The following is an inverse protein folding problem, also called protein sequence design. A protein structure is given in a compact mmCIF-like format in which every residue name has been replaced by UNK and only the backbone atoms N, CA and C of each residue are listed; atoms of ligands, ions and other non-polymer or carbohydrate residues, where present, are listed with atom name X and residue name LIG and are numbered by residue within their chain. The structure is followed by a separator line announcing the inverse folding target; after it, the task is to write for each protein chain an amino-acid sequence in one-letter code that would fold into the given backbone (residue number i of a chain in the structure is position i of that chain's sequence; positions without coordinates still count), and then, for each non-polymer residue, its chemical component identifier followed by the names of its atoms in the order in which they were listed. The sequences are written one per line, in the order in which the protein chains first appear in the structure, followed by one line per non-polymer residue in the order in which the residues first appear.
data_IF_621683310183
#
_entry.id   IF_621683310183
#
_cell.length_a   1.000
_cell.length_b   1.000
_cell.length_c   1.000
_cell.angle_alpha   90.00
_cell.angle_beta   90.00
_cell.angle_gamma   90.00
#
_symmetry.space_group_name_H-M   'P 1'
#
loop_
_entity.id
_entity.type
_entity.pdbx_description
1 polymer ?
#
# COMPACT_ATOMS: atom_id res chain seq x y z
N UNK A 1 0.85 5.70 -9.60
CA UNK A 1 0.15 7.07 -8.98
C UNK A 1 -0.91 7.61 -10.03
N UNK A 2 -0.08 8.51 -11.02
CA UNK A 2 0.23 9.38 -12.41
C UNK A 2 -1.15 8.10 -13.22
N UNK A 3 -1.50 6.74 -13.59
CA UNK A 3 -1.86 5.98 -14.23
C UNK A 3 -3.42 6.25 -13.65
N UNK A 4 -3.54 5.69 -12.05
CA UNK A 4 -4.48 6.01 -11.41
C UNK A 4 -5.45 7.24 -11.23
N UNK A 5 -4.41 8.39 -11.13
CA UNK A 5 -5.22 9.50 -11.21
C UNK A 5 -5.84 9.64 -12.38
N UNK A 6 -5.59 9.01 -13.60
CA UNK A 6 -5.85 9.44 -15.00
C UNK A 6 -7.45 8.52 -14.95
N UNK A 7 -7.09 7.54 -14.59
CA UNK A 7 -7.93 6.36 -14.63
C UNK A 7 -9.53 6.35 -13.78
N UNK A 8 -8.84 7.05 -12.96
CA UNK A 8 -9.90 7.50 -11.55
C UNK A 8 -10.71 9.06 -11.91
N UNK A 9 -10.12 9.85 -12.93
CA UNK A 9 -10.64 11.08 -13.03
C UNK A 9 -11.80 11.12 -14.48
N UNK A 10 -11.33 9.88 -14.76
CA UNK A 10 -12.56 9.19 -16.20
C UNK A 10 -12.73 10.91 -16.87
N UNK A 11 -13.77 10.84 -17.20
CA UNK A 11 -14.38 11.84 -18.55
C UNK A 11 -13.80 13.36 -17.52
N UNK A 12 -14.15 13.69 -15.75
CA UNK A 12 -13.56 15.35 -15.54
C UNK A 12 -12.71 15.58 -15.87
N UNK A 13 -12.49 16.63 -16.41
CA UNK A 13 -11.24 17.82 -16.95
C UNK A 13 -10.95 18.05 -16.13
N UNK A 14 -9.17 18.44 -16.45
CA UNK A 14 -8.34 19.17 -15.36
C UNK A 14 -9.06 20.40 -14.67
N UNK A 15 -9.96 20.86 -15.42
CA UNK A 15 -10.20 22.23 -14.68
C UNK A 15 -11.17 21.74 -13.69
N UNK A 16 -12.35 20.87 -13.51
CA UNK A 16 -13.17 20.55 -12.76
C UNK A 16 -12.96 19.71 -11.73
N UNK A 17 -11.40 19.08 -12.06
CA UNK A 17 -10.70 18.05 -11.18
C UNK A 17 -10.36 19.19 -10.49
N UNK A 18 -9.57 20.85 -10.41
CA UNK A 18 -8.74 21.69 -10.05
C UNK A 18 -10.07 22.33 -9.01
N UNK A 19 -11.20 22.46 -9.39
CA UNK A 19 -12.47 22.88 -8.70
C UNK A 19 -12.93 21.88 -7.37
N UNK A 20 -12.79 20.91 -7.63
CA UNK A 20 -13.07 19.68 -6.52
C UNK A 20 -12.27 19.65 -5.46
N UNK A 21 -10.97 19.19 -6.16
CA UNK A 21 -9.83 19.72 -5.19
C UNK A 21 -9.68 20.86 -4.23
N UNK A 22 -10.18 22.02 -4.73
CA UNK A 22 -10.38 23.37 -3.85
C UNK A 22 -11.87 23.41 -3.45
N UNK A 23 -12.65 22.61 -3.67
CA UNK A 23 -13.72 22.72 -2.91
C UNK A 23 -13.87 21.63 -1.70
N UNK A 24 -13.59 20.35 -1.55
CA UNK A 24 -13.11 19.24 -1.49
C UNK A 24 -12.30 18.99 -0.02
N UNK A 25 -10.83 19.47 -0.48
CA UNK A 25 -10.06 19.00 0.36
C UNK A 25 -8.88 20.47 0.74
N UNK A 26 -9.67 21.90 0.14
CA UNK A 26 -9.56 22.93 0.31
C UNK A 26 -7.93 23.03 -0.14
N UNK A 27 -7.26 22.35 -0.92
CA UNK A 27 -6.30 22.05 -1.46
C UNK A 27 -6.38 22.47 -3.59
N UNK A 28 -4.93 23.46 -3.28
CA UNK A 28 -4.99 24.92 -4.75
C UNK A 28 -3.83 23.49 -5.66
N UNK A 29 -4.37 22.96 -7.09
CA UNK A 29 -3.61 22.68 -8.01
C UNK A 29 -4.63 23.07 -9.28
N UNK A 30 -3.59 23.51 -10.37
CA UNK A 30 -3.89 24.41 -11.18
C UNK A 30 -3.92 22.94 -12.20
N UNK A 31 -4.84 23.41 -13.36
CA UNK A 31 -4.91 22.12 -14.88
C UNK A 31 -3.35 21.96 -15.36
N UNK A 32 -2.65 22.56 -15.09
CA UNK A 32 -1.18 22.76 -15.92
C UNK A 32 -0.38 21.59 -14.59
N UNK A 33 -0.86 21.78 -12.93
CA UNK A 33 -0.36 20.86 -12.06
C UNK A 33 -0.87 19.18 -12.45
N UNK A 34 -2.00 19.62 -12.86
CA UNK A 34 -2.66 18.16 -12.68
C UNK A 34 -1.93 17.52 -13.76
N UNK A 35 -1.94 17.60 -15.17
CA UNK A 35 -1.42 17.23 -16.33
C UNK A 35 0.15 17.11 -15.98
N UNK A 36 0.93 17.60 -15.04
CA UNK A 36 2.16 17.29 -14.93
C UNK A 36 2.28 16.07 -14.11
N UNK A 37 1.32 15.96 -13.11
CA UNK A 37 1.27 14.87 -12.10
C UNK A 37 0.61 13.17 -12.99
N UNK A 38 -0.60 13.50 -13.96
CA UNK A 38 -0.69 12.49 -14.87
C UNK A 38 0.37 11.98 -15.85
N UNK A 39 1.22 12.92 -16.75
CA UNK A 39 2.09 12.55 -17.31
C UNK A 39 3.63 11.96 -16.21
N UNK A 40 3.20 12.33 -14.85
CA UNK A 40 4.70 11.63 -14.02
C UNK A 40 5.49 12.49 -13.85
N UNK A 41 5.45 13.81 -14.72
CA UNK A 41 6.69 14.93 -14.47
C UNK A 41 6.59 15.77 -13.04
N UNK A 42 5.52 15.58 -12.48
CA UNK A 42 5.31 16.41 -11.27
C UNK A 42 5.16 14.73 -10.02
N UNK A 43 5.88 14.77 -9.05
CA UNK A 43 6.15 14.24 -7.99
C UNK A 43 4.89 14.61 -7.09
N UNK A 44 4.13 13.61 -6.14
CA UNK A 44 2.76 14.23 -5.30
C UNK A 44 3.30 13.72 -3.89
N UNK A 45 3.20 14.81 -3.39
CA UNK A 45 3.32 14.93 -2.17
C UNK A 45 2.26 14.01 -1.22
N UNK A 46 2.97 13.92 0.19
CA UNK A 46 1.76 12.65 1.34
C UNK A 46 0.50 13.77 0.80
N UNK A 47 0.93 15.15 1.25
CA UNK A 47 -0.94 15.93 1.45
C UNK A 47 -1.62 16.02 0.12
N UNK A 48 -0.84 16.19 -0.92
CA UNK A 48 -0.93 16.36 -2.56
C UNK A 48 -2.05 15.25 -2.71
N UNK A 49 -1.35 14.11 -2.20
CA UNK A 49 -1.85 12.45 -2.60
C UNK A 49 -3.38 12.43 -1.86
N UNK A 50 -3.49 12.76 -0.83
CA UNK A 50 -4.64 12.83 0.30
C UNK A 50 -5.54 13.81 -0.27
N UNK A 51 -5.29 15.07 -1.03
CA UNK A 51 -6.33 15.61 -1.31
C UNK A 51 -6.82 15.48 -3.17
N UNK A 52 -6.04 14.79 -3.61
CA UNK A 52 -6.78 13.93 -4.86
C UNK A 52 -7.64 12.66 -4.21
N UNK A 53 -7.03 12.11 -3.29
CA UNK A 53 -7.82 10.98 -3.28
C UNK A 53 -9.25 11.30 -2.70
N UNK A 54 -9.42 12.21 -1.74
CA UNK A 54 -10.67 13.27 -1.43
C UNK A 54 -11.50 13.89 -2.28
N UNK A 55 -10.89 14.64 -4.05
CA UNK A 55 -11.85 14.96 -4.79
C UNK A 55 -12.16 14.10 -5.58
N UNK A 56 -11.41 13.15 -5.64
CA UNK A 56 -11.94 11.63 -6.18
C UNK A 56 -12.57 10.67 -5.67
N UNK A 57 -12.78 10.89 -4.87
CA UNK A 57 -13.93 10.14 -3.37
C UNK A 57 -13.46 8.85 -3.50
N UNK A 58 -12.00 8.36 -3.35
CA UNK A 58 -11.35 7.50 -2.95
C UNK A 58 -10.15 6.84 -2.06
N UNK A 59 -9.76 6.01 -1.65
CA UNK A 59 -8.61 6.00 -0.71
C UNK A 59 -6.83 6.50 -1.51
N UNK A 60 -6.36 6.52 -0.67
CA UNK A 60 -4.90 7.36 -1.41
C UNK A 60 -4.51 5.92 -1.48
N UNK A 61 -4.89 4.86 -0.91
CA UNK A 61 -4.38 2.96 -1.33
C UNK A 61 -4.58 2.84 -2.48
N UNK A 62 -5.55 3.36 -2.87
CA UNK A 62 -6.60 3.15 -4.61
C UNK A 62 -5.53 4.10 -5.19
N UNK A 63 -5.12 4.90 -5.09
CA UNK A 63 -4.03 6.23 -6.12
C UNK A 63 -2.73 5.05 -6.31
N UNK A 64 -2.00 4.94 -5.02
CA UNK A 64 -1.13 4.30 -4.72
C UNK A 64 -0.91 2.63 -5.37
N UNK A 65 -1.70 1.74 -5.49
CA UNK A 65 -1.63 0.85 -5.87
C UNK A 65 -2.18 0.46 -7.47
N UNK A 66 -0.91 -0.09 -8.47
CA UNK A 66 -1.27 0.20 -9.29
C UNK A 66 -2.64 -0.54 -10.06
N UNK A 67 -3.55 -0.45 -10.64
CA UNK A 67 -4.50 -0.76 -11.73
C UNK A 67 -3.50 -2.07 -12.50
N UNK A 68 -3.42 -3.90 -12.80
CA UNK A 68 -2.98 -4.22 -13.04
C UNK A 68 -4.30 -5.28 -14.03
N UNK A 69 -5.50 -4.98 -14.05
CA UNK A 69 -6.16 -5.80 -14.85
C UNK A 69 -7.00 -6.89 -14.29
N UNK A 70 -6.26 -7.31 -13.10
CA UNK A 70 -6.23 -8.57 -12.62
C UNK A 70 -7.61 -8.66 -11.38
N UNK A 71 -8.46 -9.70 -11.72
CA UNK A 71 -9.86 -9.83 -11.43
C UNK A 71 -10.13 -10.64 -10.18
N UNK A 72 -9.09 -11.81 -10.00
CA UNK A 72 -9.08 -12.55 -8.68
C UNK A 72 -9.39 -13.54 -9.38
N UNK A 73 -9.59 -14.17 -10.31
CA UNK A 73 -10.39 -15.19 -10.84
C UNK A 73 -9.03 -16.42 -11.30
N UNK A 74 -7.90 -16.01 -12.01
CA UNK A 74 -7.03 -16.68 -11.34
C UNK A 74 -5.90 -16.80 -11.08
N UNK A 75 -5.21 -17.38 -10.09
CA UNK A 75 -4.33 -17.41 -8.93
C UNK A 75 -2.82 -17.64 -9.47
N UNK A 76 -2.54 -18.02 -10.59
CA UNK A 76 -1.40 -17.92 -11.49
C UNK A 76 -1.38 -16.83 -12.56
N UNK A 77 -2.06 -15.89 -12.71
CA UNK A 77 -2.24 -14.69 -13.50
C UNK A 77 -0.91 -13.86 -13.32
N UNK A 78 -0.42 -13.36 -14.51
CA UNK A 78 0.60 -12.64 -13.97
C UNK A 78 0.39 -11.09 -13.54
N UNK A 79 -0.44 -10.49 -14.04
CA UNK A 79 -1.11 -9.45 -13.60
C UNK A 79 -1.20 -9.43 -11.87
N UNK A 80 -1.13 -10.32 -11.34
CA UNK A 80 -1.55 -10.43 -9.72
C UNK A 80 0.20 -9.95 -9.40
N UNK A 81 0.97 -9.73 -9.77
CA UNK A 81 2.09 -9.45 -9.36
C UNK A 81 2.25 -8.08 -9.92
N UNK A 82 2.95 -7.11 -9.04
CA UNK A 82 3.42 -5.63 -9.85
C UNK A 82 5.29 -5.28 -8.61
N UNK A 83 5.82 -4.73 -9.64
CA UNK A 83 7.03 -4.09 -9.10
C UNK A 83 7.00 -3.02 -7.57
N UNK A 84 7.36 -3.13 -6.89
CA UNK A 84 7.32 -2.67 -5.93
C UNK A 84 8.87 -1.68 -5.31
N UNK A 85 9.17 -0.23 -5.40
CA UNK A 85 10.27 0.16 -5.50
C UNK A 85 11.12 -0.31 -3.86
N UNK A 86 12.21 -0.65 -3.83
CA UNK A 86 12.78 -1.12 -2.53
C UNK A 86 12.46 -2.73 -2.35
N UNK A 87 12.13 -3.77 -3.23
CA UNK A 87 11.82 -4.82 -2.84
C UNK A 87 12.33 -5.51 -4.62
N UNK A 88 13.02 -6.57 -3.89
CA UNK A 88 13.54 -7.49 -5.12
C UNK A 88 12.26 -8.27 -5.55
N UNK A 89 12.34 -7.92 -6.93
CA UNK A 89 11.35 -8.86 -7.65
C UNK A 89 9.70 -8.36 -7.55
N UNK A 90 9.12 -8.94 -7.74
CA UNK A 90 8.02 -8.70 -8.55
C UNK A 90 6.54 -9.31 -7.22
N UNK A 91 6.15 -8.69 -6.67
CA UNK A 91 5.10 -8.97 -5.38
C UNK A 91 3.52 -9.38 -5.59
N UNK A 92 2.51 -10.03 -4.69
CA UNK A 92 1.20 -10.22 -4.66
C UNK A 92 0.73 -9.07 -4.70
N UNK A 93 0.00 -8.25 -5.41
CA UNK A 93 -0.86 -7.38 -5.50
C UNK A 93 -1.70 -7.07 -3.96
N UNK A 94 -2.21 -8.19 -3.57
CA UNK A 94 -3.34 -8.05 -2.35
C UNK A 94 -1.76 -8.42 -1.46
N UNK A 95 -0.90 -8.79 -1.48
CA UNK A 95 0.02 -8.31 -0.47
C UNK A 95 0.53 -7.17 -0.20
N UNK A 96 0.36 -6.23 -1.46
CA UNK A 96 0.88 -4.91 -1.47
C UNK A 96 0.30 -4.32 -1.28
N UNK A 97 -1.19 -4.29 -1.33
CA UNK A 97 -2.30 -3.93 -0.35
C UNK A 97 -2.44 -4.19 0.88
N UNK A 98 -2.22 -5.27 1.64
CA UNK A 98 -2.04 -5.60 2.87
C UNK A 98 -0.77 -4.77 4.03
N UNK A 99 0.13 -4.57 2.86
CA UNK A 99 1.33 -3.93 3.51
C UNK A 99 0.63 -2.41 3.81
N UNK A 100 0.60 -1.61 2.53
CA UNK A 100 0.40 -0.39 2.69
C UNK A 100 -0.98 0.08 3.58
N UNK A 101 -1.94 -1.10 4.22
CA UNK A 101 -2.65 -0.93 4.80
C UNK A 101 -2.13 -0.56 6.38
N UNK A 102 -0.45 -1.59 6.18
CA UNK A 102 0.30 -1.84 7.42
C UNK A 102 -0.63 -3.25 8.28
N UNK A 103 -1.26 -4.00 7.26
CA UNK A 103 -2.08 -5.34 8.06
C UNK A 103 -0.78 -6.22 8.07
N UNK A 104 -0.10 -6.04 7.28
CA UNK A 104 1.17 -7.13 7.12
C UNK A 104 2.51 -6.33 6.71
N UNK A 105 4.02 -7.09 7.46
CA UNK A 105 4.83 -6.21 7.14
C UNK A 105 5.82 -6.27 5.59
N UNK A 106 7.15 -5.69 6.05
CA UNK A 106 7.48 -6.05 4.39
C UNK A 106 7.88 -7.27 4.23
N UNK A 107 7.63 -7.77 2.89
CA UNK A 107 8.55 -9.18 2.79
C UNK A 107 9.90 -9.90 3.44
N UNK A 108 9.88 -10.82 4.69
CA UNK A 108 11.11 -11.42 5.28
C UNK A 108 11.16 -10.41 7.00
N UNK A 109 10.23 -9.04 7.18
CA UNK A 109 10.48 -8.85 8.23
C UNK A 109 9.34 -9.28 9.64
N UNK A 110 9.83 -9.83 10.51
CA UNK A 110 8.78 -10.61 11.29
C UNK A 110 7.71 -9.47 12.23
N UNK A 111 6.43 -10.21 11.78
CA UNK A 111 5.27 -9.65 12.58
C UNK A 111 5.20 -9.03 13.73
N UNK A 112 5.68 -9.19 15.03
CA UNK A 112 6.13 -8.61 15.64
C UNK A 112 6.51 -7.25 15.86
N UNK A 113 7.70 -7.43 15.09
CA UNK A 113 8.63 -6.01 15.06
C UNK A 113 7.95 -5.06 14.54
N UNK A 114 7.48 -5.43 13.47
CA UNK A 114 6.31 -4.76 12.61
C UNK A 114 5.54 -3.97 12.97
N UNK A 115 4.53 -4.88 14.00
CA UNK A 115 3.53 -4.31 14.45
C UNK A 115 3.74 -3.05 16.20
N UNK A 116 4.79 -3.44 16.54
CA UNK A 116 5.40 -3.05 17.32
C UNK A 116 6.28 -1.18 17.06
N UNK A 117 6.45 -1.03 15.70
CA UNK A 117 6.56 -0.02 15.23
C UNK A 117 5.83 0.75 14.21
N UNK A 118 4.95 -0.22 13.49
CA UNK A 118 4.07 0.72 12.65
C UNK A 118 3.25 0.90 13.12
N UNK A 119 2.16 -0.22 13.79
CA UNK A 119 1.01 0.15 14.68
C UNK A 119 0.98 1.47 15.58
N UNK A 120 0.08 2.85 15.91
CA UNK A 120 0.24 3.32 17.01
C UNK A 120 -0.22 2.59 18.33
N UNK A 121 0.51 3.55 19.36
CA UNK A 121 -0.12 2.30 20.71
C UNK A 121 -1.50 1.90 20.94
N UNK A 122 -2.65 3.14 20.32
CA UNK A 122 -3.97 2.54 20.97
C UNK A 122 -3.96 1.22 20.05
N UNK A 123 -4.42 1.41 19.21
CA UNK A 123 -4.45 0.01 18.31
C UNK A 123 -3.56 -0.99 18.72
N UNK A 124 -2.30 -1.24 19.03
CA UNK A 124 -1.71 -2.32 19.65
C UNK A 124 -2.44 -2.46 21.35
N UNK A 125 -2.66 -1.80 22.06
CA UNK A 125 -3.56 -2.14 23.17
C UNK A 125 -4.83 -2.66 22.52
N UNK A 126 -5.38 -2.24 21.38
CA UNK A 126 -7.04 -2.83 20.98
C UNK A 126 -6.80 -4.61 20.63
N UNK A 127 -5.71 -4.77 20.27
CA UNK A 127 -5.40 -5.64 19.25
C UNK A 127 -4.39 -6.96 20.38
N UNK A 128 -3.92 -6.15 21.58
CA UNK A 128 -3.03 -6.75 22.78
C UNK A 128 -3.73 -8.50 22.59
N UNK A 129 -4.68 -8.86 22.60
CA UNK A 129 -5.13 -10.12 22.51
C UNK A 129 -4.72 -11.04 21.66
N UNK A 130 -4.53 -10.50 20.29
CA UNK A 130 -3.83 -10.90 18.83
C UNK A 130 -2.59 -10.92 19.11
N UNK A 131 -1.90 -9.54 19.53
CA UNK A 131 -0.27 -9.48 19.09
C UNK A 131 0.36 -10.73 20.86
N UNK A 132 -0.57 -11.44 21.78
CA UNK A 132 -0.19 -12.34 22.51
C UNK A 132 0.06 -13.71 21.96
N UNK A 133 -1.45 -14.31 20.86
CA UNK A 133 -1.12 -15.14 20.52
C UNK A 133 -0.20 -15.53 19.16
N UNK A 134 -0.05 -13.88 18.99
CA UNK A 134 1.16 -14.03 17.69
C UNK A 134 2.52 -14.72 18.21
N UNK A 135 2.59 -14.04 19.72
CA UNK A 135 3.55 -14.31 20.68
C UNK A 135 3.98 -15.30 21.15
N UNK A 136 2.72 -16.26 20.93
CA UNK A 136 2.71 -17.74 21.86
C UNK A 136 2.85 -18.05 20.48
N UNK A 137 2.32 -18.60 19.14
CA UNK A 137 2.77 -19.01 18.18
C UNK A 137 4.52 -18.79 17.64
N UNK A 138 5.06 -17.98 17.94
CA UNK A 138 5.96 -17.19 17.88
C UNK A 138 7.20 -18.19 18.75
N UNK A 139 6.92 -18.52 19.58
CA UNK A 139 7.48 -18.99 21.05
C UNK A 139 7.41 -20.50 20.75
N UNK A 140 6.23 -21.00 20.08
CA UNK A 140 5.76 -22.51 19.95
C UNK A 140 6.38 -23.17 19.31
N UNK A 141 7.34 -22.21 18.15
CA UNK A 141 7.86 -23.23 16.98
C UNK A 141 9.79 -23.90 17.36
N UNK A 142 9.26 -25.03 17.71
CA UNK A 142 10.76 -25.27 18.26
C UNK A 142 11.75 -24.90 17.04
N UNK A 143 12.88 -24.75 17.95
CA UNK A 143 14.28 -24.68 17.25
C UNK A 143 14.92 -26.26 16.17
N UNK A 144 14.01 -26.35 15.63
CA UNK A 144 14.72 -27.90 14.65
C UNK A 144 15.35 -27.21 13.31
N UNK A 145 16.47 -26.13 13.74
CA UNK A 145 18.00 -26.40 12.92
C UNK A 145 18.86 -26.27 14.09
N UNK A 146 18.95 -27.39 14.89
CA UNK A 146 19.87 -27.77 15.90
C UNK A 146 20.46 -29.15 15.34
N UNK A 147 22.16 -29.04 14.67
CA UNK A 147 22.97 -29.81 14.67
C UNK A 147 22.68 -31.20 14.41
N UNK A 148 22.70 -31.59 13.17
CA UNK A 148 23.21 -33.26 12.76
C UNK A 148 24.75 -32.68 12.78
N UNK A 149 25.84 -32.80 13.46
CA UNK A 149 27.14 -33.00 13.48
C UNK A 149 27.58 -33.99 13.70
N UNK A 150 28.42 -34.80 13.14
CA UNK A 150 30.06 -36.08 13.26
C UNK A 150 29.56 -37.27 12.81
N UNK A 151 30.22 -37.49 11.45
CA UNK A 151 31.26 -38.64 11.32
C UNK A 151 30.36 -40.12 11.69
N UNK A 152 30.16 -40.59 10.66
CA UNK A 152 31.20 -42.02 10.82
C UNK A 152 30.98 -42.36 8.74
#
# INVERSE_FOLDING_TARGET
MAENVKRLRGATNYMQLSGLLQEKAAWSINTVGIRRIESGERRVTPDGLMAVAVALGVSPVTLMIPDTGWNGAVADDQRRYVEVTGLSGPVDVVYVWDLVRADRPLPGMPDIEFISRAWPAWLQQRESLFIDKILERSRGLPDDAGSSRGDD
#
